data_IF_051689502133
#
_entry.id   IF_051689502133
#
_cell.length_a   1.000
_cell.length_b   1.000
_cell.length_c   1.000
_cell.angle_alpha   90.00
_cell.angle_beta   90.00
_cell.angle_gamma   90.00
#
_symmetry.space_group_name_H-M   'P 1'
#
loop_
_entity.id
_entity.type
_entity.pdbx_description
1 polymer ?
#
# COMPACT_ATOMS: atom_id res chain seq x y z
N UNK A 1 -18.16 -21.08 54.57
CA UNK A 1 -16.83 -21.47 53.93
C UNK A 1 -16.82 -20.12 53.18
N UNK A 2 -16.29 -18.82 53.95
CA UNK A 2 -15.97 -17.34 53.27
C UNK A 2 -14.74 -17.54 52.27
N UNK A 3 -15.47 -17.32 51.08
CA UNK A 3 -14.24 -17.25 49.79
C UNK A 3 -13.60 -16.24 49.58
N UNK A 4 -12.07 -16.23 50.08
CA UNK A 4 -10.92 -15.16 49.77
C UNK A 4 -11.28 -14.66 48.18
N UNK A 5 -11.44 -13.82 47.70
CA UNK A 5 -11.66 -13.29 46.55
C UNK A 5 -9.77 -12.35 46.86
N UNK A 6 -8.71 -13.14 46.15
CA UNK A 6 -7.56 -12.48 46.29
C UNK A 6 -7.33 -11.33 45.37
N UNK A 7 -7.30 -10.37 46.11
CA UNK A 7 -7.20 -8.86 45.66
C UNK A 7 -6.21 -8.55 44.30
N UNK A 8 -5.09 -9.46 43.98
CA UNK A 8 -4.73 -9.38 43.07
C UNK A 8 -4.93 -9.29 41.64
N UNK A 9 -6.01 -9.70 41.50
CA UNK A 9 -7.35 -10.38 40.37
C UNK A 9 -7.59 -8.49 39.36
N UNK A 10 -7.12 -7.46 40.07
CA UNK A 10 -7.92 -6.43 39.57
C UNK A 10 -6.73 -5.67 38.65
N UNK A 11 -5.60 -5.79 39.25
CA UNK A 11 -4.82 -4.66 38.14
C UNK A 11 -3.99 -5.11 37.09
N UNK A 12 -4.01 -6.51 37.02
CA UNK A 12 -3.58 -6.81 35.61
C UNK A 12 -5.06 -7.12 34.44
N UNK A 13 -6.30 -6.72 35.11
CA UNK A 13 -7.57 -6.20 33.80
C UNK A 13 -7.12 -4.69 33.31
N UNK A 14 -6.56 -3.85 34.59
CA UNK A 14 -6.11 -2.63 34.39
C UNK A 14 -5.28 -2.68 33.33
N UNK A 15 -3.62 -3.60 33.54
CA UNK A 15 -3.15 -3.44 32.28
C UNK A 15 -3.99 -3.73 31.22
N UNK A 16 -4.22 -4.94 31.17
CA UNK A 16 -4.65 -5.11 29.38
C UNK A 16 -5.57 -4.04 29.12
N UNK A 17 -6.53 -3.49 29.46
CA UNK A 17 -7.33 -2.32 28.93
C UNK A 17 -6.12 -1.41 28.52
N UNK A 18 -5.13 -0.80 29.09
CA UNK A 18 -4.20 -0.26 28.79
C UNK A 18 -3.20 -0.36 27.55
N UNK A 19 -2.91 -1.68 27.67
CA UNK A 19 -2.47 -2.35 26.55
C UNK A 19 -3.54 -2.71 25.19
N UNK A 20 -4.65 -2.91 25.48
CA UNK A 20 -5.49 -3.00 24.23
C UNK A 20 -5.52 -1.73 23.86
N UNK A 21 -5.85 -0.48 24.34
CA UNK A 21 -6.11 0.73 23.82
C UNK A 21 -4.48 1.75 23.40
N UNK A 22 -4.03 1.37 23.74
CA UNK A 22 -2.06 1.82 22.95
C UNK A 22 -2.32 0.82 21.28
N UNK A 23 -2.68 -0.38 21.38
CA UNK A 23 -2.70 -1.64 20.22
C UNK A 23 -3.31 -0.59 19.09
N UNK A 24 -5.16 -0.64 19.83
CA UNK A 24 -6.02 0.59 18.83
C UNK A 24 -4.90 1.60 18.33
N UNK A 25 -4.67 2.47 18.79
CA UNK A 25 -3.77 3.90 18.35
C UNK A 25 -2.44 3.51 17.66
N UNK A 26 -1.93 2.30 18.07
CA UNK A 26 -0.96 1.66 16.52
C UNK A 26 -0.96 1.57 15.59
N UNK A 27 -2.31 0.76 15.94
CA UNK A 27 -3.35 0.24 14.52
C UNK A 27 -3.18 1.23 13.48
N UNK A 28 -4.34 2.35 13.84
CA UNK A 28 -4.43 4.12 13.68
C UNK A 28 -3.29 4.60 12.93
N UNK A 29 -2.14 4.45 13.51
CA UNK A 29 -1.07 5.06 13.17
C UNK A 29 -0.40 5.05 11.89
N UNK A 30 -0.39 3.00 11.73
CA UNK A 30 0.51 2.46 10.85
C UNK A 30 -0.70 2.39 9.39
N UNK A 31 -2.11 2.44 9.74
CA UNK A 31 -2.88 2.91 8.79
C UNK A 31 -2.76 3.88 8.06
N UNK A 32 -2.56 5.24 8.51
CA UNK A 32 -2.12 6.48 8.15
C UNK A 32 -0.91 6.42 7.83
N UNK A 33 0.40 6.22 8.17
CA UNK A 33 1.58 5.64 7.90
C UNK A 33 1.21 5.31 5.30
N UNK A 34 0.35 4.22 6.55
CA UNK A 34 -0.03 2.92 4.90
C UNK A 34 -0.57 4.17 4.04
N UNK A 35 -1.49 4.76 4.43
CA UNK A 35 -2.96 6.12 3.55
C UNK A 35 -2.09 6.41 2.88
N UNK A 36 -0.87 7.48 3.69
CA UNK A 36 0.07 8.24 2.72
C UNK A 36 1.08 7.45 1.94
N UNK A 37 1.68 6.27 2.33
CA UNK A 37 2.25 5.35 0.99
C UNK A 37 1.63 4.71 0.09
N UNK A 38 0.25 4.25 0.41
CA UNK A 38 -0.64 3.69 -0.64
C UNK A 38 -1.36 4.54 -1.75
N UNK A 39 -1.37 6.22 -1.24
CA UNK A 39 -1.43 7.43 -2.39
C UNK A 39 -0.18 7.36 -3.18
N UNK A 40 0.82 6.68 -3.08
CA UNK A 40 2.18 6.48 -3.69
C UNK A 40 2.70 5.52 -4.72
N UNK A 41 2.11 4.54 -3.54
CA UNK A 41 2.16 3.28 -4.23
C UNK A 41 0.95 2.62 -5.26
N UNK A 42 0.13 3.32 -4.86
CA UNK A 42 -1.44 3.58 -6.13
C UNK A 42 -1.15 4.26 -7.23
N UNK A 43 -0.17 5.47 -7.14
CA UNK A 43 0.56 6.48 -7.67
C UNK A 43 1.38 5.19 -8.71
N UNK A 44 2.57 4.78 -8.12
CA UNK A 44 2.89 4.06 -8.45
C UNK A 44 2.61 2.52 -8.88
N UNK A 45 1.31 2.24 -9.00
CA UNK A 45 1.06 0.26 -9.38
C UNK A 45 0.13 0.83 -10.62
N UNK A 46 -0.40 1.87 -10.98
CA UNK A 46 -1.13 2.93 -12.07
C UNK A 46 -0.21 3.62 -12.81
N UNK A 47 0.59 4.20 -12.37
CA UNK A 47 1.98 4.34 -13.67
C UNK A 47 2.84 3.30 -14.31
N UNK A 48 2.79 3.59 -15.99
CA UNK A 48 2.86 2.84 -16.88
C UNK A 48 4.42 2.91 -16.74
N UNK A 49 5.57 3.54 -15.69
CA UNK A 49 6.82 3.30 -15.78
C UNK A 49 7.20 2.36 -14.79
N UNK A 50 6.27 2.36 -13.58
CA UNK A 50 6.21 1.13 -12.83
C UNK A 50 6.51 -0.56 -13.08
N UNK A 51 5.48 -0.25 -14.78
CA UNK A 51 5.62 -1.21 -15.37
C UNK A 51 6.37 -2.29 -16.39
N UNK A 52 7.56 -1.16 -16.31
CA UNK A 52 8.46 -1.60 -17.39
C UNK A 52 8.56 -1.10 -18.72
N UNK A 53 6.66 -0.26 -18.39
CA UNK A 53 5.83 0.67 -19.91
C UNK A 53 6.93 2.14 -19.72
N UNK A 54 6.51 2.40 -21.05
CA UNK A 54 6.62 3.74 -21.29
C UNK A 54 5.92 4.91 -21.84
N UNK A 55 5.94 6.27 -21.39
CA UNK A 55 4.79 6.78 -21.65
C UNK A 55 5.09 7.36 -23.18
N UNK A 56 4.29 6.79 -24.19
CA UNK A 56 4.80 7.51 -25.66
C UNK A 56 3.19 8.18 -26.43
N UNK A 57 3.93 8.87 -27.26
CA UNK A 57 2.19 9.55 -28.14
C UNK A 57 1.72 8.47 -28.49
N UNK A 58 0.61 8.91 -28.54
CA UNK A 58 -0.58 7.98 -29.21
C UNK A 58 0.10 7.59 -30.45
N UNK A 59 0.10 6.49 -31.17
CA UNK A 59 0.53 6.07 -32.72
C UNK A 59 2.08 5.84 -32.38
N UNK A 60 2.55 6.10 -31.34
CA UNK A 60 4.64 6.44 -31.14
C UNK A 60 4.58 4.80 -30.69
N UNK A 61 3.65 4.20 -30.30
CA UNK A 61 3.76 2.73 -29.54
C UNK A 61 4.13 1.69 -30.78
N UNK A 62 5.50 0.80 -30.82
CA UNK A 62 5.91 -0.41 -31.37
C UNK A 62 5.83 -1.53 -30.30
N UNK A 63 4.96 -1.41 -29.68
CA UNK A 63 4.96 -2.54 -28.91
C UNK A 63 3.39 -2.57 -28.47
N UNK A 64 3.19 -3.47 -27.16
CA UNK A 64 1.80 -3.00 -26.81
C UNK A 64 1.32 -2.23 -25.95
N UNK A 65 0.03 -1.76 -26.34
CA UNK A 65 -0.52 -0.66 -25.52
C UNK A 65 -1.51 -1.16 -24.43
N UNK A 66 -1.64 -0.52 -23.18
CA UNK A 66 -2.51 -1.20 -22.24
C UNK A 66 -3.02 0.29 -21.73
N UNK A 67 -4.37 0.44 -21.50
CA UNK A 67 -5.38 1.51 -21.33
C UNK A 67 -5.20 1.25 -19.46
N UNK A 68 -4.68 0.51 -18.85
CA UNK A 68 -5.09 0.21 -17.45
C UNK A 68 -4.05 0.94 -16.72
N UNK A 69 -3.13 1.74 -17.15
CA UNK A 69 -2.09 2.36 -16.94
C UNK A 69 -2.28 3.53 -17.67
N UNK A 70 -2.11 4.61 -16.44
CA UNK A 70 -2.17 6.29 -16.71
C UNK A 70 -1.22 6.81 -17.03
N UNK A 71 -1.30 8.20 -18.37
CA UNK A 71 0.00 8.22 -18.29
C UNK A 71 -0.38 10.24 -17.55
N UNK A 72 0.85 10.75 -17.42
CA UNK A 72 0.10 11.83 -17.01
C UNK A 72 -0.31 13.70 -17.89
N UNK A 73 0.21 12.96 -19.30
CA UNK A 73 -0.49 13.76 -20.50
C UNK A 73 -1.81 12.79 -21.05
N UNK A 74 -2.44 13.48 -21.28
CA UNK A 74 -3.77 12.87 -22.32
C UNK A 74 -3.51 12.51 -23.71
N UNK A 75 -2.49 12.80 -23.79
CA UNK A 75 -1.71 12.86 -25.22
C UNK A 75 -0.87 11.27 -25.72
N UNK A 76 -0.44 10.91 -24.48
CA UNK A 76 0.41 9.80 -24.06
C UNK A 76 -0.22 8.65 -23.60
N UNK A 77 0.05 7.59 -24.26
CA UNK A 77 -0.12 5.88 -23.77
C UNK A 77 0.62 5.38 -23.18
N UNK A 78 0.34 3.94 -22.75
CA UNK A 78 1.15 3.72 -21.97
C UNK A 78 1.71 2.65 -22.48
N UNK A 79 2.87 2.23 -23.43
CA UNK A 79 3.72 1.78 -24.18
C UNK A 79 4.22 0.21 -23.67
N UNK A 80 4.09 -0.74 -23.64
CA UNK A 80 4.92 -1.49 -23.43
C UNK A 80 5.74 -2.32 -24.34
N UNK A 81 7.35 -1.74 -24.56
CA UNK A 81 8.53 -2.19 -25.13
C UNK A 81 8.40 -3.69 -24.93
N UNK A 82 8.25 -4.56 -25.85
CA UNK A 82 9.01 -5.88 -25.32
C UNK A 82 10.36 -5.77 -25.49
N UNK A 83 11.20 -5.13 -25.18
CA UNK A 83 12.42 -4.83 -24.86
C UNK A 83 12.91 -6.62 -24.16
N UNK A 84 13.05 -7.73 -24.62
CA UNK A 84 13.38 -9.39 -24.37
C UNK A 84 14.06 -8.69 -22.68
N UNK A 85 13.76 -9.42 -21.46
CA UNK A 85 14.16 -9.66 -20.43
C UNK A 85 14.97 -10.73 -21.08
N UNK A 86 16.66 -10.23 -21.23
CA UNK A 86 17.97 -11.20 -21.66
C UNK A 86 18.21 -11.24 -20.49
N UNK A 87 17.76 -11.62 -19.58
CA UNK A 87 18.58 -12.13 -18.38
C UNK A 87 19.80 -12.98 -18.40
N UNK A 88 20.82 -11.75 -18.44
CA UNK A 88 22.44 -12.17 -18.01
C UNK A 88 22.36 -12.94 -16.93
#
# INVERSE_FOLDING_TARGET
MTGKMNKAGAEYIMWIVIAAAVALVAMVILLFIFRESTGKLAAGLVECESKLGQCVFIGECTGSVTKTFECDDPQKECCFTLQKQVTT
#
